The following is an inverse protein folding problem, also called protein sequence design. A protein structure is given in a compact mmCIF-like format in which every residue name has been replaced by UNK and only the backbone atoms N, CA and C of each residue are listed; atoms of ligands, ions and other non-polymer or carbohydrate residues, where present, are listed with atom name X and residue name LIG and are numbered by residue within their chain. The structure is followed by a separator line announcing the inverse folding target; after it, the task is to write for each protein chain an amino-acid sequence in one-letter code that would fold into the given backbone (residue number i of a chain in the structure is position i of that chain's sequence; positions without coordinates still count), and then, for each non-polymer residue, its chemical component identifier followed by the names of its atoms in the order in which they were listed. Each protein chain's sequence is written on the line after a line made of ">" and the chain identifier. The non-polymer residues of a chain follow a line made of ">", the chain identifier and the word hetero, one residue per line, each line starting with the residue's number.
data_IF_167064949066
#
_entry.id   IF_167064949066
#
_cell.length_a   1.000
_cell.length_b   1.000
_cell.length_c   1.000
_cell.angle_alpha   90.00
_cell.angle_beta   90.00
_cell.angle_gamma   90.00
#
_symmetry.space_group_name_H-M   'P 1'
#
loop_
_entity.id
_entity.type
_entity.pdbx_description
1 polymer ?
#
# COMPACT_ATOMS: atom_id res chain seq x y z
N UNK A 1 27.15 -7.82 -11.39
CA UNK A 1 26.27 -6.86 -10.58
C UNK A 1 26.39 -5.31 -10.80
N UNK A 2 25.20 -4.64 -10.79
CA UNK A 2 25.91 -3.12 -10.67
C UNK A 2 26.20 -3.04 -9.57
N UNK A 3 27.03 -1.84 -8.98
CA UNK A 3 27.19 -1.91 -7.74
C UNK A 3 26.60 -1.35 -6.56
N UNK A 4 26.44 -1.71 -5.23
CA UNK A 4 25.58 -1.30 -4.01
C UNK A 4 25.64 0.21 -3.90
N UNK A 5 24.83 1.05 -3.87
CA UNK A 5 24.89 2.06 -3.18
C UNK A 5 25.89 3.13 -2.43
N UNK A 6 26.16 3.94 -2.27
CA UNK A 6 27.22 4.57 -0.93
C UNK A 6 26.41 4.35 0.29
N UNK A 7 27.14 3.67 1.62
CA UNK A 7 26.70 4.12 2.46
C UNK A 7 26.06 5.61 2.54
N UNK A 8 24.81 6.14 2.93
CA UNK A 8 24.49 7.66 3.36
C UNK A 8 23.83 8.09 1.69
N UNK A 9 23.54 7.43 0.75
CA UNK A 9 22.77 7.58 -0.41
C UNK A 9 20.83 7.39 0.01
N UNK A 10 20.18 8.37 0.02
CA UNK A 10 19.04 8.24 0.46
C UNK A 10 18.52 7.41 -0.77
N UNK A 11 17.81 6.43 -0.83
CA UNK A 11 17.22 5.37 -1.09
C UNK A 11 15.54 6.36 -1.80
N UNK A 12 15.32 7.17 -3.09
CA UNK A 12 14.03 7.45 -3.38
C UNK A 12 13.62 6.56 -4.88
N UNK A 13 11.90 7.02 -4.42
CA UNK A 13 11.53 6.14 -5.92
C UNK A 13 12.24 6.59 -7.21
N UNK A 14 12.44 5.08 -7.99
CA UNK A 14 12.87 5.58 -9.61
C UNK A 14 11.40 6.63 -10.62
N UNK A 15 10.38 6.10 -9.92
CA UNK A 15 9.57 7.21 -10.55
C UNK A 15 9.87 8.45 -10.84
N UNK A 16 10.69 9.04 -9.02
CA UNK A 16 10.88 10.22 -8.93
C UNK A 16 9.92 11.07 -8.06
N UNK A 17 8.62 10.49 -8.01
CA UNK A 17 7.54 11.28 -6.73
C UNK A 17 8.34 11.19 -5.23
N UNK A 18 7.20 11.95 -4.69
CA UNK A 18 7.54 11.51 -2.86
C UNK A 18 6.99 10.18 -2.72
N UNK A 19 8.20 9.30 -1.89
CA UNK A 19 7.39 8.22 -1.29
C UNK A 19 6.34 8.34 -0.42
N UNK A 20 5.24 7.19 -0.47
CA UNK A 20 4.15 7.73 0.22
C UNK A 20 4.20 6.28 1.49
N UNK A 21 3.90 6.47 2.85
CA UNK A 21 3.84 5.42 3.82
C UNK A 21 2.73 5.52 4.57
N UNK A 22 1.94 4.54 4.84
CA UNK A 22 0.94 4.89 5.89
C UNK A 22 0.58 3.09 6.43
N UNK A 23 -0.57 4.00 7.08
CA UNK A 23 -0.92 2.09 7.63
C UNK A 23 -2.72 2.01 7.54
N UNK A 24 -2.75 0.75 7.69
CA UNK A 24 -4.49 1.25 7.72
C UNK A 24 -4.34 0.40 9.49
N UNK A 25 -5.48 0.50 9.94
CA UNK A 25 -5.61 -0.19 11.60
C UNK A 25 -6.39 -1.34 11.67
N UNK A 26 -6.87 -1.91 10.48
CA UNK A 26 -7.88 -2.85 10.03
C UNK A 26 -9.01 -2.37 10.68
N UNK A 27 -9.78 -3.68 11.38
CA UNK A 27 -10.71 -3.88 12.49
C UNK A 27 -9.84 -4.45 13.76
N UNK A 28 -8.84 -3.85 14.08
CA UNK A 28 -8.02 -4.41 15.19
C UNK A 28 -8.08 -3.27 16.78
N UNK A 29 -8.79 -2.36 16.02
CA UNK A 29 -8.40 -0.83 17.27
C UNK A 29 -9.82 -0.77 18.09
N UNK A 30 -9.85 -0.51 19.05
CA UNK A 30 -11.30 -0.07 19.38
C UNK A 30 -11.24 2.02 19.29
N UNK A 31 -12.15 2.92 19.27
CA UNK A 31 -12.03 3.61 18.88
C UNK A 31 -11.07 4.85 19.84
N UNK A 32 -10.93 4.03 21.11
CA UNK A 32 -9.90 4.83 22.69
C UNK A 32 -8.69 4.69 22.11
N UNK A 33 -8.39 3.20 21.53
CA UNK A 33 -7.53 2.99 21.03
C UNK A 33 -6.69 3.65 19.99
N UNK A 34 -7.55 3.66 18.95
CA UNK A 34 -7.48 4.84 17.62
C UNK A 34 -7.43 6.58 17.70
N UNK A 35 -8.11 6.70 18.39
CA UNK A 35 -7.71 7.86 19.24
C UNK A 35 -6.20 8.46 19.90
N UNK A 36 -5.97 7.56 20.72
CA UNK A 36 -4.91 7.70 21.83
C UNK A 36 -3.66 7.48 20.61
N UNK A 37 -3.60 6.15 19.60
CA UNK A 37 -2.45 5.85 18.83
C UNK A 37 -2.32 7.19 17.77
N UNK A 38 -3.50 7.91 17.33
CA UNK A 38 -3.18 9.06 16.73
C UNK A 38 -2.87 10.47 17.62
N UNK A 39 -3.11 10.16 18.76
CA UNK A 39 -3.00 11.71 19.33
C UNK A 39 -0.89 11.41 19.42
N UNK A 40 -1.25 10.33 19.95
CA UNK A 40 0.76 9.72 20.11
C UNK A 40 1.54 10.05 18.80
N UNK A 41 0.53 9.37 17.86
CA UNK A 41 1.68 9.71 16.47
C UNK A 41 1.86 11.07 15.82
N UNK A 42 1.39 11.84 16.27
CA UNK A 42 1.02 13.04 15.88
C UNK A 42 1.92 13.98 16.37
N UNK A 43 1.66 13.43 17.92
CA UNK A 43 2.90 13.97 19.08
C UNK A 43 4.10 13.88 18.32
N UNK A 44 4.50 12.44 17.75
CA UNK A 44 5.28 12.23 17.22
C UNK A 44 6.18 12.27 16.00
N UNK A 45 5.40 12.92 15.14
CA UNK A 45 5.34 13.15 14.16
C UNK A 45 5.82 15.38 14.13
N UNK A 46 5.69 15.86 15.24
CA UNK A 46 5.91 17.25 15.88
C UNK A 46 6.91 17.86 16.51
N UNK A 47 7.19 16.60 16.81
CA UNK A 47 7.97 16.94 18.07
C UNK A 47 9.41 17.34 18.13
N UNK A 48 9.84 17.15 16.52
CA UNK A 48 11.16 17.19 16.69
C UNK A 48 11.70 18.19 16.12
N UNK A 49 12.52 18.72 16.05
CA UNK A 49 13.15 19.95 14.47
C UNK A 49 13.28 19.44 13.14
N UNK A 50 13.72 18.00 13.04
CA UNK A 50 13.66 17.54 12.12
C UNK A 50 12.66 17.56 11.44
N UNK A 51 11.40 17.01 12.08
CA UNK A 51 9.65 16.39 11.86
C UNK A 51 9.15 17.09 10.69
N UNK A 52 9.83 18.11 10.81
CA UNK A 52 8.87 19.53 9.09
C UNK A 52 9.62 19.33 8.32
N UNK A 53 10.79 18.84 8.31
CA UNK A 53 11.79 18.09 7.10
C UNK A 53 11.40 16.93 6.87
N UNK A 54 11.52 15.96 7.62
CA UNK A 54 10.89 14.50 7.19
C UNK A 54 9.55 14.55 6.60
N UNK A 55 8.36 15.67 6.99
CA UNK A 55 7.20 15.65 6.87
C UNK A 55 6.85 16.06 5.00
N UNK A 56 8.12 17.14 4.70
CA UNK A 56 8.27 17.57 3.66
C UNK A 56 9.51 16.82 2.12
N UNK A 57 9.44 15.76 2.94
CA UNK A 57 10.26 14.39 1.72
C UNK A 57 9.30 13.68 1.62
N UNK A 58 8.34 13.25 2.27
CA UNK A 58 7.54 12.28 1.61
C UNK A 58 5.90 12.63 2.12
N UNK A 59 5.14 11.92 1.46
CA UNK A 59 3.49 11.96 1.97
C UNK A 59 3.17 10.85 2.79
N UNK A 60 2.30 10.71 3.71
CA UNK A 60 1.91 10.14 4.74
C UNK A 60 0.47 10.21 4.56
N UNK A 61 -0.04 9.01 4.95
CA UNK A 61 -1.72 7.94 4.85
C UNK A 61 -1.63 7.38 6.26
N UNK A 62 -3.15 7.48 7.06
CA UNK A 62 -3.81 6.95 7.99
C UNK A 62 -5.04 6.27 7.83
N UNK A 63 -5.43 5.11 8.13
CA UNK A 63 -6.35 4.19 7.29
C UNK A 63 -7.57 3.63 8.19
N UNK A 64 -7.76 4.74 9.41
CA UNK A 64 -8.93 4.07 10.68
C UNK A 64 -9.89 3.01 10.42
N UNK A 65 -10.67 2.58 11.04
CA UNK A 65 -12.27 2.19 10.66
C UNK A 65 -13.08 3.44 10.76
N UNK A 66 -14.21 2.68 10.02
CA UNK A 66 -15.31 4.10 10.53
C UNK A 66 -15.96 4.87 11.27
N UNK A 67 -15.80 4.28 12.31
CA UNK A 67 -16.32 4.95 13.39
C UNK A 67 -15.44 6.05 14.11
N UNK A 68 -14.14 5.34 13.90
CA UNK A 68 -13.15 6.30 14.13
C UNK A 68 -12.86 7.23 13.48
N UNK A 69 -12.95 7.11 11.78
CA UNK A 69 -12.51 8.11 10.93
C UNK A 69 -12.85 9.70 11.11
N UNK A 70 -13.90 10.04 11.76
CA UNK A 70 -14.27 11.55 12.00
C UNK A 70 -13.16 12.27 13.28
N UNK A 71 -12.73 11.54 14.38
CA UNK A 71 -11.98 11.60 15.05
C UNK A 71 -10.59 11.96 14.77
N UNK A 72 -9.95 10.95 13.69
CA UNK A 72 -8.62 10.81 13.20
C UNK A 72 -8.61 11.74 12.22
N UNK A 73 -9.65 12.61 11.27
CA UNK A 73 -9.94 13.50 10.74
C UNK A 73 -9.78 14.68 11.06
N UNK A 74 -10.37 15.14 12.55
CA UNK A 74 -10.29 16.50 13.33
C UNK A 74 -8.82 16.33 14.03
N UNK A 75 -8.41 15.40 14.07
CA UNK A 75 -6.83 15.41 14.80
C UNK A 75 -5.78 15.37 13.74
N UNK A 76 -5.88 15.22 13.33
CA UNK A 76 -4.80 15.12 11.63
C UNK A 76 -4.75 16.81 11.24
N UNK A 77 -6.29 17.62 11.22
CA UNK A 77 -6.19 18.78 10.66
C UNK A 77 -6.04 20.08 11.80
N UNK A 78 -6.14 19.30 12.78
CA UNK A 78 -5.87 20.35 14.13
C UNK A 78 -4.17 20.55 13.98
N UNK A 79 -3.63 19.31 13.53
CA UNK A 79 -1.87 19.04 14.28
C UNK A 79 -1.10 19.39 13.03
N UNK A 80 -1.56 19.35 11.77
CA UNK A 80 -0.75 19.63 10.85
C UNK A 80 -0.64 20.41 9.82
N UNK A 81 -1.93 21.03 9.67
CA UNK A 81 -1.91 22.83 8.91
C UNK A 81 -1.27 23.98 8.63
N UNK A 82 -0.67 23.47 9.94
CA UNK A 82 0.63 25.11 9.42
C UNK A 82 2.05 24.20 9.67
N UNK A 83 2.20 22.90 8.96
CA UNK A 83 3.58 22.46 9.51
C UNK A 83 3.75 21.94 7.35
N UNK A 84 3.09 21.97 6.77
CA UNK A 84 3.24 21.50 5.33
C UNK A 84 3.52 20.23 5.33
N UNK A 85 3.01 19.22 6.35
CA UNK A 85 3.16 17.59 6.33
C UNK A 85 2.08 17.35 5.50
N UNK A 86 1.97 16.75 4.19
CA UNK A 86 0.55 16.01 3.72
C UNK A 86 0.39 14.37 4.43
N UNK A 87 -0.27 14.54 5.85
CA UNK A 87 -0.80 13.55 5.88
C UNK A 87 -1.98 13.03 5.64
N UNK A 88 -2.41 12.00 4.98
CA UNK A 88 -3.75 12.19 3.77
C UNK A 88 -4.55 11.04 5.03
N UNK A 89 -5.78 11.21 5.68
CA UNK A 89 -6.61 10.55 6.04
C UNK A 89 -7.24 9.37 5.33
N UNK A 90 -7.64 8.78 5.03
CA UNK A 90 -8.07 7.48 4.18
C UNK A 90 -9.10 6.47 4.88
N UNK A 91 -10.56 6.28 4.01
CA UNK A 91 -11.00 4.74 4.40
C UNK A 91 -10.96 3.52 3.83
N UNK A 92 -11.06 2.51 4.56
CA UNK A 92 -11.47 1.30 4.55
C UNK A 92 -11.60 0.23 3.13
N UNK A 93 -12.69 1.34 3.02
CA UNK A 93 -13.72 0.78 1.74
C UNK A 93 -14.69 1.38 1.53
N UNK A 94 -15.85 1.92 0.32
CA UNK A 94 -16.66 2.09 0.29
C UNK A 94 -17.66 1.55 -0.60
N UNK A 95 -19.11 2.31 -0.41
CA UNK A 95 -19.71 1.66 -1.85
C UNK A 95 -19.17 2.30 -3.14
N UNK A 96 -20.01 1.15 -4.40
CA UNK A 96 -19.71 1.59 -5.65
C UNK A 96 -20.81 2.90 -6.13
N UNK A 97 -21.95 2.93 -5.20
CA UNK A 97 -23.01 4.32 -5.49
C UNK A 97 -23.07 5.54 -4.56
N UNK A 98 -23.29 6.33 -4.62
CA UNK A 98 -23.14 7.66 -3.92
C UNK A 98 -24.13 7.67 -3.23
N UNK A 99 -24.83 7.31 -3.36
CA UNK A 99 -26.44 7.20 -2.63
C UNK A 99 -27.38 5.96 -2.75
N UNK A 100 -28.34 6.15 -2.04
CA UNK A 100 -29.20 4.65 -2.05
C UNK A 100 -30.14 3.92 -0.86
N UNK A 101 -30.57 2.95 -1.48
CA UNK A 101 -31.15 2.16 0.20
C UNK A 101 -30.18 0.76 0.03
N UNK A 102 -29.01 1.14 0.58
CA UNK A 102 -27.57 -0.08 0.76
C UNK A 102 -27.51 0.41 2.51
N UNK A 103 -28.74 -0.05 3.36
CA UNK A 103 -27.88 -0.36 4.69
C UNK A 103 -26.70 -0.98 5.11
N UNK A 104 -26.13 -0.35 5.53
CA UNK A 104 -24.73 -0.34 6.10
C UNK A 104 -23.68 -0.26 5.56
N UNK A 105 -23.79 -0.17 4.04
CA UNK A 105 -22.43 0.79 3.49
C UNK A 105 -22.24 2.17 3.40
N UNK A 106 -20.67 2.63 3.18
CA UNK A 106 -20.49 3.80 3.32
C UNK A 106 -20.53 4.16 1.91
N UNK A 107 -21.29 5.92 1.90
CA UNK A 107 -20.57 6.63 0.38
C UNK A 107 -19.86 7.44 0.43
N UNK A 108 -18.89 7.19 -0.62
CA UNK A 108 -18.13 7.75 -1.09
C UNK A 108 -18.11 9.56 -1.19
N UNK A 109 -19.37 9.81 -1.77
CA UNK A 109 -19.72 11.37 -1.56
C UNK A 109 -19.33 11.83 0.12
N UNK A 110 -20.07 10.85 1.01
CA UNK A 110 -20.24 11.54 2.42
C UNK A 110 -18.33 11.12 3.06
N UNK A 111 -17.60 10.22 2.16
CA UNK A 111 -16.54 10.28 2.87
C UNK A 111 -15.95 11.22 2.02
N UNK A 112 -15.78 11.90 1.02
CA UNK A 112 -15.80 13.34 0.93
C UNK A 112 -15.53 14.53 1.14
N UNK A 113 -17.10 14.34 1.96
CA UNK A 113 -17.27 15.58 2.54
C UNK A 113 -16.91 15.92 3.98
N UNK A 114 -16.92 14.71 4.73
CA UNK A 114 -16.07 14.82 5.80
C UNK A 114 -14.77 14.78 5.79
N UNK A 115 -13.70 15.24 4.69
CA UNK A 115 -12.80 15.02 4.37
C UNK A 115 -11.90 14.06 4.13
N UNK A 116 -12.08 12.80 3.80
CA UNK A 116 -11.55 11.42 3.17
C UNK A 116 -10.40 12.16 1.91
N UNK A 117 -9.21 11.97 2.02
CA UNK A 117 -8.14 12.18 0.82
C UNK A 117 -8.35 10.79 -0.40
N UNK A 118 -8.66 9.70 0.07
CA UNK A 118 -8.27 8.43 -0.25
C UNK A 118 -9.45 7.30 0.14
N UNK A 119 -9.22 5.92 -0.61
CA UNK A 119 -9.95 4.76 -0.36
C UNK A 119 -9.50 3.33 -0.34
N UNK A 120 -9.06 2.77 0.50
CA UNK A 120 -8.28 1.80 -0.05
C UNK A 120 -9.13 0.44 -0.17
N UNK A 121 -9.35 -0.13 -1.23
CA UNK A 121 -10.00 -1.00 -2.16
C UNK A 121 -9.42 -2.11 -2.78
N UNK A 122 -10.44 -3.47 -2.42
CA UNK A 122 -10.05 -4.60 -2.89
C UNK A 122 -8.61 -5.37 -1.92
N UNK A 123 -8.74 -4.49 -0.68
CA UNK A 123 -7.47 -5.65 -0.24
C UNK A 123 -8.08 -7.40 0.02
N UNK A 124 -6.81 -7.92 0.57
CA UNK A 124 -6.93 -9.93 0.30
C UNK A 124 -7.85 -10.28 1.29
N UNK A 125 -8.24 -9.35 2.07
CA UNK A 125 -8.82 -9.99 3.25
C UNK A 125 -10.80 -9.36 2.53
N UNK A 126 -11.05 -8.73 2.06
CA UNK A 126 -12.45 -8.28 1.41
C UNK A 126 -12.39 -9.35 0.34
N UNK A 127 -12.29 -9.28 -0.68
CA UNK A 127 -11.56 -10.31 -1.61
C UNK A 127 -11.82 -11.89 -1.15
N UNK A 128 -11.27 -12.08 0.12
CA UNK A 128 -11.68 -13.64 0.15
C UNK A 128 -12.54 -13.95 1.45
N UNK A 129 -13.05 -13.01 2.00
CA UNK A 129 -14.10 -13.21 3.22
C UNK A 129 -15.55 -12.65 2.90
N UNK A 130 -15.66 -11.60 2.23
CA UNK A 130 -16.72 -10.99 1.50
C UNK A 130 -16.93 -11.14 -0.36
N UNK A 131 -15.68 -12.17 -1.15
CA UNK A 131 -16.26 -12.20 -2.01
C UNK A 131 -15.80 -11.11 -3.18
N UNK A 132 -14.83 -10.24 -2.86
CA UNK A 132 -14.86 -9.19 -3.57
C UNK A 132 -14.09 -9.08 -4.85
N UNK A 133 -15.00 -8.73 -6.20
CA UNK A 133 -14.30 -9.22 -7.41
C UNK A 133 -13.83 -8.21 -7.79
N UNK A 134 -13.05 -8.41 -8.83
CA UNK A 134 -12.30 -7.03 -10.23
C UNK A 134 -13.22 -5.89 -10.23
N UNK A 135 -14.23 -6.93 -10.88
CA UNK A 135 -15.82 -6.04 -11.47
C UNK A 135 -16.19 -5.01 -10.29
N UNK A 136 -16.37 -5.76 -9.08
CA UNK A 136 -16.75 -4.58 -7.90
C UNK A 136 -15.77 -3.26 -7.58
N UNK A 137 -14.55 -4.00 -7.46
CA UNK A 137 -13.45 -2.99 -7.61
C UNK A 137 -13.55 -1.88 -8.23
N UNK A 138 -13.59 -2.69 -9.48
CA UNK A 138 -13.59 -1.20 -10.66
C UNK A 138 -14.74 -0.19 -10.36
N UNK A 139 -15.86 -0.96 -9.89
CA UNK A 139 -17.19 0.02 -9.86
C UNK A 139 -16.73 1.19 -8.31
N UNK A 140 -16.01 0.43 -7.03
CA UNK A 140 -15.92 1.43 -6.41
C UNK A 140 -14.70 2.39 -6.91
N UNK A 141 -13.53 2.19 -7.53
CA UNK A 141 -12.41 2.90 -8.10
C UNK A 141 -12.86 3.83 -8.96
N UNK A 142 -14.00 3.89 -9.86
CA UNK A 142 -14.60 4.57 -10.52
C UNK A 142 -15.27 5.40 -9.01
N UNK A 143 -16.20 5.15 -8.47
CA UNK A 143 -16.67 6.12 -7.39
C UNK A 143 -15.58 6.88 -6.53
N UNK A 144 -14.86 6.46 -6.39
CA UNK A 144 -13.57 6.95 -5.26
C UNK A 144 -12.97 8.58 -6.16
N UNK A 145 -12.87 8.01 -7.82
CA UNK A 145 -12.71 9.02 -8.55
C UNK A 145 -13.23 10.42 -8.95
N UNK A 146 -14.33 9.87 -9.33
CA UNK A 146 -15.37 10.70 -9.86
C UNK A 146 -16.10 11.78 -8.09
N UNK A 147 -15.88 11.23 -7.18
CA UNK A 147 -15.76 11.96 -5.70
C UNK A 147 -14.67 13.15 -5.28
N UNK A 148 -13.79 13.12 -6.35
CA UNK A 148 -12.27 13.67 -5.98
C UNK A 148 -11.39 12.80 -4.98
N UNK A 149 -11.60 11.79 -4.63
CA UNK A 149 -10.67 11.03 -4.12
C UNK A 149 -9.71 9.94 -4.69
N UNK A 150 -8.53 9.51 -3.97
CA UNK A 150 -7.53 8.64 -4.73
C UNK A 150 -7.84 7.46 -4.21
N UNK A 151 -8.12 6.06 -4.97
CA UNK A 151 -8.31 5.27 -4.72
C UNK A 151 -6.88 4.41 -4.34
N UNK A 152 -6.66 3.85 -3.62
CA UNK A 152 -5.94 3.06 -2.99
C UNK A 152 -5.87 1.13 -2.95
N UNK A 153 -6.24 0.79 -4.89
CA UNK A 153 -6.23 -0.40 -5.35
C UNK A 153 -5.49 -1.41 -4.79
N UNK A 154 -5.47 -2.35 -4.30
CA UNK A 154 -4.95 -3.81 -3.79
C UNK A 154 -5.27 -4.52 -4.60
N UNK A 155 -3.68 -5.10 -5.08
CA UNK A 155 -3.31 -6.20 -6.26
C UNK A 155 -2.59 -7.24 -5.33
N UNK A 156 -2.49 -8.49 -5.74
CA UNK A 156 -1.81 -9.73 -5.65
C UNK A 156 -1.34 -10.63 -6.07
N UNK A 157 -0.73 -11.99 -6.42
CA UNK A 157 -0.95 -12.92 -6.78
C UNK A 157 -1.60 -14.11 -5.42
N UNK A 158 -2.15 -15.19 -5.76
CA UNK A 158 -2.60 -16.35 -4.32
C UNK A 158 -1.25 -17.01 -4.79
N UNK A 159 -0.95 -17.65 -5.31
CA UNK A 159 -0.14 -18.39 -5.59
C UNK A 159 1.66 -17.85 -6.04
N UNK A 160 2.89 -18.59 -5.69
CA UNK A 160 3.87 -18.50 -6.07
C UNK A 160 4.01 -19.21 -7.19
N UNK A 161 4.09 -18.76 -8.41
CA UNK A 161 4.56 -19.21 -9.64
C UNK A 161 5.65 -20.29 -9.44
N UNK A 162 5.42 -21.37 -10.04
CA UNK A 162 6.32 -22.50 -9.73
C UNK A 162 6.35 -22.81 -11.14
N UNK A 163 7.90 -23.27 -11.79
CA UNK A 163 8.27 -23.51 -12.70
C UNK A 163 7.09 -24.22 -13.54
N UNK A 164 6.77 -23.99 -14.95
CA UNK A 164 6.10 -24.83 -15.86
C UNK A 164 5.87 -26.09 -15.82
N UNK A 165 5.21 -26.53 -15.20
CA UNK A 165 4.49 -27.90 -15.48
C UNK A 165 2.98 -28.03 -15.71
N UNK A 166 3.56 -27.61 -17.51
CA UNK A 166 2.22 -27.96 -17.78
C UNK A 166 2.18 -29.61 -17.36
N UNK A 167 0.66 -30.15 -17.45
CA UNK A 167 0.22 -31.29 -17.16
C UNK A 167 0.97 -32.05 -18.39
N UNK A 168 1.00 -32.96 -18.75
CA UNK A 168 1.50 -34.28 -19.77
C UNK A 168 2.04 -34.84 -18.64
N UNK A 169 1.51 -36.43 -19.18
CA UNK A 169 2.12 -37.77 -18.72
C UNK A 169 3.62 -38.11 -17.80
N UNK A 170 2.65 -39.32 -16.80
CA UNK A 170 3.74 -39.89 -16.18
C UNK A 170 4.79 -39.94 -16.54
N UNK A 171 5.59 -40.01 -15.35
CA UNK A 171 7.09 -40.33 -14.95
C UNK A 171 7.51 -40.00 -13.48
N UNK A 172 7.88 -41.12 -12.96
CA UNK A 172 8.99 -41.28 -11.84
C UNK A 172 9.97 -40.94 -11.87
N UNK A 173 10.70 -40.12 -10.71
CA UNK A 173 12.01 -39.84 -10.72
C UNK A 173 11.73 -38.74 -9.36
N UNK A 174 12.47 -38.83 -8.57
CA UNK A 174 12.95 -38.19 -7.32
C UNK A 174 13.95 -37.42 -7.56
N UNK A 175 13.93 -36.11 -6.47
CA UNK A 175 15.27 -35.33 -6.06
C UNK A 175 14.70 -33.88 -5.25
N UNK A 176 15.38 -33.68 -4.65
CA UNK A 176 15.21 -32.33 -3.89
C UNK A 176 13.82 -31.50 -3.30
N UNK A 177 13.66 -31.57 -2.24
CA UNK A 177 12.52 -30.68 -1.72
C UNK A 177 13.48 -29.53 -1.04
N UNK A 178 13.78 -28.69 -2.03
CA UNK A 178 14.42 -27.83 -2.30
C UNK A 178 13.37 -26.46 -1.35
N UNK A 179 13.58 -26.14 0.27
CA UNK A 179 12.74 -25.67 0.45
C UNK A 179 12.20 -24.32 -0.03
N UNK A 180 10.69 -24.00 0.14
CA UNK A 180 10.24 -22.77 0.35
C UNK A 180 10.77 -21.31 -0.71
N UNK A 181 11.23 -21.09 -1.95
CA UNK A 181 12.03 -20.48 -2.90
C UNK A 181 11.15 -19.77 -3.09
N UNK A 182 11.09 -18.38 -3.18
CA UNK A 182 10.03 -17.06 -3.99
C UNK A 182 9.80 -17.54 -5.55
N UNK A 183 9.80 -18.52 -5.80
CA UNK A 183 9.39 -18.76 -7.39
C UNK A 183 10.33 -18.60 -8.58
N UNK A 184 11.70 -17.88 -7.87
CA UNK A 184 12.48 -17.72 -9.22
C UNK A 184 11.88 -16.84 -10.01
N UNK A 185 13.23 -16.44 -11.13
CA UNK A 185 12.83 -15.41 -12.63
C UNK A 185 11.10 -15.77 -13.18
N UNK A 186 11.27 -17.36 -13.41
CA UNK A 186 9.66 -17.65 -14.13
C UNK A 186 8.51 -17.71 -13.24
N UNK A 187 8.49 -17.72 -11.64
CA UNK A 187 7.39 -17.33 -10.85
C UNK A 187 7.16 -15.62 -10.48
N UNK A 188 8.55 -14.95 -10.41
CA UNK A 188 8.06 -13.47 -10.75
C UNK A 188 7.31 -12.87 -11.66
N UNK A 189 7.78 -13.70 -13.15
CA UNK A 189 6.89 -13.22 -13.97
C UNK A 189 5.35 -13.58 -14.32
N UNK A 190 4.87 -14.96 -13.69
CA UNK A 190 3.81 -15.45 -13.53
C UNK A 190 2.85 -14.44 -12.75
N UNK A 191 3.57 -13.72 -11.50
CA UNK A 191 2.77 -12.99 -10.55
C UNK A 191 2.83 -12.04 -11.16
N UNK A 192 3.66 -11.25 -12.18
CA UNK A 192 3.43 -10.16 -12.37
C UNK A 192 2.39 -10.13 -13.54
N UNK A 193 2.69 -11.29 -14.39
CA UNK A 193 1.26 -11.21 -15.74
C UNK A 193 -0.33 -11.36 -14.88
N UNK A 194 -0.27 -11.97 -13.73
CA UNK A 194 -1.54 -12.17 -12.64
C UNK A 194 -2.17 -10.78 -12.42
N UNK A 195 -1.17 -9.99 -11.67
CA UNK A 195 -1.35 -8.95 -11.19
C UNK A 195 -1.42 -8.05 -12.18
N UNK A 196 -0.81 -7.74 -13.12
CA UNK A 196 -1.39 -7.01 -14.53
C UNK A 196 -2.32 -6.97 -14.73
N UNK A 197 -3.04 -8.31 -14.75
CA UNK A 197 -4.81 -8.45 -15.43
C UNK A 197 -5.23 -8.34 -14.23
N UNK A 198 -5.37 -8.11 -12.80
CA UNK A 198 -5.82 -7.32 -11.86
C UNK A 198 -5.70 -5.66 -11.68
N UNK A 199 -4.71 -5.57 -12.07
CA UNK A 199 -5.10 -3.70 -12.55
C UNK A 199 -5.21 -3.32 -13.72
N UNK A 200 -5.38 -4.35 -14.78
CA UNK A 200 -5.87 -3.79 -16.11
C UNK A 200 -7.76 -3.84 -15.86
N UNK A 201 -8.10 -4.91 -15.32
CA UNK A 201 -9.36 -5.14 -14.88
C UNK A 201 -9.95 -4.21 -13.87
N UNK A 202 -9.32 -3.79 -13.07
CA UNK A 202 -9.76 -2.80 -11.64
C UNK A 202 -9.64 -1.38 -12.07
N UNK A 203 -9.18 -0.69 -13.81
CA UNK A 203 -9.05 0.31 -13.90
C UNK A 203 -9.13 0.74 -15.19
N UNK A 204 -9.84 -0.69 -16.10
CA UNK A 204 -10.99 -0.17 -16.99
C UNK A 204 -12.37 1.17 -17.07
N UNK A 205 -11.55 1.58 -17.92
CA UNK A 205 -12.17 2.98 -18.44
C UNK A 205 -12.60 3.92 -17.66
N UNK A 206 -11.61 3.76 -16.44
CA UNK A 206 -11.24 5.00 -15.52
C UNK A 206 -10.38 5.99 -16.34
N UNK A 207 -10.57 7.36 -16.21
CA UNK A 207 -10.08 8.40 -16.75
C UNK A 207 -8.14 8.27 -16.37
N UNK A 208 -7.28 8.23 -17.58
CA UNK A 208 -5.88 7.75 -17.79
C UNK A 208 -5.36 9.19 -16.68
N UNK A 209 -5.55 10.29 -16.46
CA UNK A 209 -5.49 11.55 -15.70
C UNK A 209 -5.77 11.10 -14.26
N UNK A 210 -6.30 10.11 -13.66
CA UNK A 210 -6.47 9.80 -12.30
C UNK A 210 -5.37 9.49 -11.73
N UNK A 211 -5.39 10.13 -10.44
CA UNK A 211 -3.94 9.79 -9.51
C UNK A 211 -4.32 8.38 -8.97
N UNK A 212 -3.69 7.45 -8.96
CA UNK A 212 -4.19 6.34 -8.54
C UNK A 212 -2.99 5.65 -7.86
N UNK A 213 -3.31 4.78 -6.42
CA UNK A 213 -2.18 4.06 -6.04
C UNK A 213 -2.25 2.71 -5.93
N UNK A 214 -1.15 1.71 -6.28
CA UNK A 214 -1.58 0.53 -6.50
C UNK A 214 -0.53 -0.36 -5.23
N UNK A 215 -1.54 -0.67 -4.23
CA UNK A 215 -1.03 -1.44 -3.31
C UNK A 215 -0.74 -3.25 -3.57
N UNK A 216 0.83 -3.27 -4.32
CA UNK A 216 1.11 -4.82 -4.11
C UNK A 216 1.24 -5.23 -2.95
N UNK A 217 0.59 -6.78 -3.10
CA UNK A 217 0.60 -7.45 -1.44
C UNK A 217 0.69 -8.65 -2.00
N UNK A 218 2.07 -9.47 -2.19
CA UNK A 218 1.85 -11.07 -2.64
C UNK A 218 0.65 -11.68 -1.57
N UNK A 219 -0.15 -12.11 -1.65
CA UNK A 219 -1.48 -13.08 -1.31
C UNK A 219 -1.08 -13.93 -0.27
N UNK A 220 -0.09 -14.77 -1.06
CA UNK A 220 0.51 -16.14 -0.62
C UNK A 220 1.41 -15.67 0.67
N UNK A 221 1.93 -14.78 0.49
CA UNK A 221 3.11 -14.44 2.00
C UNK A 221 1.80 -13.46 3.17
N UNK A 222 0.60 -13.23 3.04
CA UNK A 222 -0.30 -12.66 4.24
C UNK A 222 -0.41 -13.60 4.98
N UNK A 223 0.45 -13.68 6.29
CA UNK A 223 0.29 -14.26 7.52
C UNK A 223 1.58 -15.54 7.08
N UNK A 224 2.18 -15.51 6.41
CA UNK A 224 3.44 -16.75 6.27
C UNK A 224 4.13 -16.89 7.35
N UNK A 225 4.99 -17.41 7.74
CA UNK A 225 6.24 -17.24 8.67
C UNK A 225 7.22 -16.24 7.85
N UNK A 226 7.57 -16.36 6.57
CA UNK A 226 8.97 -15.51 6.19
C UNK A 226 7.72 -14.60 5.14
N UNK A 227 8.60 -12.98 4.46
CA UNK A 227 7.58 -12.58 4.07
C UNK A 227 8.17 -12.67 2.41
N UNK A 228 7.14 -12.11 1.22
CA UNK A 228 8.30 -12.28 0.42
C UNK A 228 9.78 -11.51 0.52
N UNK A 229 10.35 -12.01 -0.23
CA UNK A 229 11.79 -11.28 -0.84
C UNK A 229 11.53 -10.23 -1.37
N UNK A 230 12.76 -9.24 -1.17
CA UNK A 230 12.99 -8.23 -1.54
C UNK A 230 12.88 -8.53 -3.19
N UNK A 231 13.50 -9.64 -3.38
CA UNK A 231 14.31 -9.22 -5.15
C UNK A 231 12.63 -10.11 -5.40
N UNK A 232 12.26 -10.73 -5.14
CA UNK A 232 10.25 -10.60 -5.69
C UNK A 232 9.85 -9.57 -5.66
N UNK A 233 9.48 -8.65 -4.67
CA UNK A 233 8.78 -7.25 -4.88
C UNK A 233 9.16 -6.87 -6.20
N UNK A 234 10.83 -6.43 -6.13
CA UNK A 234 11.25 -5.76 -6.95
C UNK A 234 10.68 -6.04 -8.78
N UNK A 235 11.01 -7.55 -8.56
CA UNK A 235 10.63 -8.00 -9.99
C UNK A 235 9.39 -7.78 -10.27
N UNK A 236 8.30 -7.80 -9.65
CA UNK A 236 6.60 -7.89 -9.62
C UNK A 236 6.36 -6.52 -10.06
N UNK A 237 6.96 -5.93 -9.05
CA UNK A 237 6.65 -4.03 -9.46
C UNK A 237 7.21 -3.60 -10.60
N UNK A 238 8.65 -4.03 -10.67
CA UNK A 238 9.00 -4.01 -12.03
C UNK A 238 7.95 -3.91 -13.29
N UNK A 239 7.77 -5.14 -13.54
CA UNK A 239 7.18 -5.73 -14.33
C UNK A 239 5.58 -5.11 -14.61
N UNK A 240 4.85 -4.84 -13.57
CA UNK A 240 3.56 -4.02 -13.42
C UNK A 240 3.50 -2.86 -13.70
N UNK A 241 4.79 -1.83 -13.79
CA UNK A 241 4.88 -0.56 -14.35
C UNK A 241 5.56 -0.44 -15.63
N UNK A 242 6.31 -1.54 -16.30
CA UNK A 242 6.36 -1.54 -17.65
C UNK A 242 4.85 -2.35 -18.31
N UNK A 243 3.74 -2.47 -17.57
CA UNK A 243 2.82 -2.69 -18.13
C UNK A 243 2.05 -1.72 -18.65
N UNK A 244 1.27 -2.11 -20.03
CA UNK A 244 0.31 -1.76 -20.76
C UNK A 244 -0.84 -0.28 -19.99
N UNK A 245 -1.10 -1.58 -19.53
CA UNK A 245 -2.30 -0.43 -18.44
C UNK A 245 -1.75 0.51 -17.61
N UNK A 246 -0.35 0.42 -16.73
CA UNK A 246 0.45 1.16 -15.86
C UNK A 246 1.03 2.40 -16.84
N UNK A 247 1.70 1.94 -18.14
CA UNK A 247 2.18 2.78 -18.99
C UNK A 247 1.12 3.64 -19.76
N UNK A 248 0.19 3.13 -20.01
CA UNK A 248 -0.76 4.20 -20.40
C UNK A 248 -1.37 5.25 -20.33
N UNK A 249 -1.13 5.27 -18.32
CA UNK A 249 -1.63 6.35 -17.69
C UNK A 249 -0.69 7.95 -17.69
N UNK A 250 -1.81 8.78 -17.93
CA UNK A 250 -0.84 9.89 -17.66
C UNK A 250 -1.28 10.65 -16.47
N UNK A 251 -1.44 10.42 -15.76
CA UNK A 251 -2.22 10.52 -14.12
C UNK A 251 -1.36 9.88 -13.39
N UNK A 252 -0.74 10.55 -12.14
CA UNK A 252 0.66 9.63 -11.00
C UNK A 252 -0.39 8.46 -10.93
N UNK A 253 0.62 7.42 -11.01
CA UNK A 253 0.44 5.94 -10.57
C UNK A 253 1.73 5.98 -9.46
N UNK A 254 1.27 5.65 -7.92
CA UNK A 254 2.37 5.46 -7.15
C UNK A 254 1.52 3.77 -6.76
N UNK A 255 3.34 3.11 -7.04
CA UNK A 255 3.26 1.55 -6.56
C UNK A 255 3.43 1.30 -5.30
N UNK A 256 2.66 1.15 -4.31
CA UNK A 256 3.49 0.33 -2.84
C UNK A 256 3.38 -0.58 -2.56
N UNK A 257 4.35 -1.12 -1.62
CA UNK A 257 4.34 -2.35 -1.35
C UNK A 257 3.32 -2.60 0.08
N UNK A 258 2.47 -3.64 0.18
CA UNK A 258 1.52 -3.79 1.48
C UNK A 258 1.78 -5.09 2.23
N UNK A 259 3.27 -5.73 1.65
CA UNK A 259 3.70 -6.72 2.78
C UNK A 259 3.89 -6.02 4.11
N UNK A 260 4.42 -7.65 4.54
CA UNK A 260 5.20 -7.26 6.14
C UNK A 260 6.74 -6.56 5.59
N UNK A 261 6.32 -5.13 6.23
CA UNK A 261 7.53 -4.16 5.89
C UNK A 261 8.40 -4.21 7.64
N UNK A 262 9.21 -4.36 7.67
CA UNK A 262 10.53 -4.10 8.78
C UNK A 262 11.57 -3.10 8.57
N UNK A 263 12.21 -2.40 9.45
CA UNK A 263 13.48 -1.24 9.36
C UNK A 263 14.40 -2.33 8.48
N UNK A 264 14.68 -1.36 7.47
CA UNK A 264 15.97 -1.69 6.85
C UNK A 264 15.14 -2.33 5.16
N UNK A 265 14.30 -2.60 4.96
CA UNK A 265 13.41 -3.68 4.01
C UNK A 265 13.18 -1.93 2.64
N UNK A 266 12.88 -0.92 3.09
CA UNK A 266 13.05 0.26 2.16
C UNK A 266 14.22 0.16 1.65
N UNK A 267 15.77 0.48 2.05
CA UNK A 267 16.74 0.31 1.19
C UNK A 267 16.68 -1.07 0.37
N UNK A 268 16.38 -2.07 1.01
CA UNK A 268 16.49 -3.27 0.30
C UNK A 268 16.02 -3.75 -1.38
N UNK A 269 14.33 -2.47 -0.91
CA UNK A 269 13.94 -2.33 -2.22
C UNK A 269 14.62 -1.74 -3.53
N UNK A 270 15.24 -0.71 -3.13
CA UNK A 270 16.16 0.23 -3.92
C UNK A 270 15.43 1.07 -4.97
N UNK A 271 14.42 1.31 -4.36
CA UNK A 271 13.41 2.59 -5.04
C UNK A 271 12.41 2.14 -6.31
N UNK A 272 12.56 0.56 -6.35
CA UNK A 272 11.30 -0.25 -7.24
C UNK A 272 9.95 0.39 -7.18
N UNK A 273 9.81 0.62 -5.60
CA UNK A 273 8.17 0.66 -5.03
C UNK A 273 8.38 2.41 -4.85
N UNK A 274 7.47 3.02 -4.49
CA UNK A 274 6.82 4.44 -4.43
C UNK A 274 6.84 4.23 -3.13
N UNK A 275 7.09 3.19 -2.01
CA UNK A 275 6.26 3.44 -1.05
C UNK A 275 5.92 2.24 -0.06
N UNK A 276 5.74 2.07 1.25
CA UNK A 276 5.10 1.24 1.92
C UNK A 276 3.81 1.34 2.40
N UNK A 277 3.06 0.33 2.42
CA UNK A 277 1.87 0.20 3.40
C UNK A 277 2.09 -0.66 4.73
N UNK A 278 2.37 -0.33 5.62
CA UNK A 278 2.55 -0.84 6.67
C UNK A 278 1.61 -1.73 7.55
N UNK A 279 1.71 -2.61 7.89
CA UNK A 279 0.66 -3.49 8.61
C UNK A 279 0.37 -3.78 10.28
N UNK A 280 0.68 -4.84 10.96
CA UNK A 280 0.78 -4.83 12.50
C UNK A 280 2.05 -4.11 12.99
N UNK A 281 3.16 -4.45 12.48
CA UNK A 281 4.38 -3.40 13.04
C UNK A 281 3.62 -1.67 13.67
N UNK A 282 3.23 -1.49 12.60
CA UNK A 282 3.06 0.53 12.88
C UNK A 282 1.93 0.43 13.46
N UNK A 283 0.78 -0.67 14.12
CA UNK A 283 0.41 0.12 15.30
C UNK A 283 1.04 0.36 16.22
N UNK A 284 2.29 0.35 16.71
CA UNK A 284 3.04 1.08 17.82
C UNK A 284 3.54 2.48 17.13
N UNK A 285 3.16 3.88 17.48
CA UNK A 285 3.51 5.15 16.60
C UNK A 285 4.70 5.01 16.55
N UNK A 286 5.60 5.03 17.88
CA UNK A 286 7.04 4.64 17.65
C UNK A 286 7.98 4.16 16.39
N UNK A 287 7.04 3.03 15.72
CA UNK A 287 8.00 2.23 14.83
C UNK A 287 7.22 3.00 13.38
N UNK A 288 5.46 3.02 13.49
CA UNK A 288 5.38 4.32 12.27
C UNK A 288 6.73 5.47 11.93
N UNK A 289 6.43 5.85 12.89
CA UNK A 289 8.05 6.95 13.15
C UNK A 289 8.98 6.59 12.44
N UNK A 290 9.83 5.31 13.58
CA UNK A 290 11.15 5.29 13.12
C UNK A 290 10.92 4.96 11.05
N UNK A 291 9.67 3.94 10.77
CA UNK A 291 10.17 3.60 9.01
C UNK A 291 9.78 4.92 8.30
N UNK A 292 8.99 6.47 8.82
CA UNK A 292 8.84 7.34 8.05
C UNK A 292 10.32 7.82 8.09
N UNK A 293 11.08 8.07 8.83
CA UNK A 293 12.21 8.65 9.24
C UNK A 293 13.37 7.94 7.93
N UNK A 294 13.74 6.47 7.98
CA UNK A 294 14.20 5.51 7.30
C UNK A 294 13.99 5.85 5.78
N UNK A 295 12.06 6.09 5.42
CA UNK A 295 11.63 7.01 4.42
C UNK A 295 12.43 7.69 3.79
N UNK A 296 12.47 8.65 4.64
CA UNK A 296 13.02 10.05 4.48
C UNK A 296 14.56 9.73 3.89
N UNK A 297 15.37 9.17 4.88
CA UNK A 297 16.87 9.04 4.95
C UNK A 297 17.53 9.81 5.72
N UNK A 298 16.50 9.96 6.85
CA UNK A 298 16.92 10.82 8.00
C UNK A 298 17.20 9.79 9.34
N UNK A 299 18.09 10.03 10.34
CA UNK A 299 18.54 9.73 11.35
C UNK A 299 17.32 9.73 12.40
N UNK A 300 16.82 9.22 12.64
CA UNK A 300 15.81 8.92 14.14
C UNK A 300 16.29 8.71 15.23
N UNK A 301 16.46 10.53 16.05
CA UNK A 301 16.93 10.60 17.03
C UNK A 301 15.87 10.49 18.36
N UNK A 302 14.75 9.67 18.43
CA UNK A 302 13.80 9.57 19.25
C UNK A 302 14.26 8.48 19.74
N UNK A 303 14.63 7.99 21.35
CA UNK A 303 14.83 7.42 22.33
C UNK A 303 14.60 5.95 22.31
N UNK A 304 15.93 5.65 22.20
CA UNK A 304 16.30 3.75 22.27
C UNK A 304 14.91 3.21 24.06
#
# INVERSE_FOLDING_TARGET
>A
MPPSPPPGATTRPLSGHRPLLGVSTKMYFSHARTTAFTTTLLKLLTSTPQAATVLSTLDAFLIPDFVSLPAVLAAVDTSLTTRGGRVRVGAQDCAASDFGAFTGEVSPAVLREVGCGMVELGHAERRALFGETDAGVREKVGAVVRNGMVPLVCVGEKEVGGDGRVGDGDGEGGGGNDGGGDGGEGGVRVAAEEVARQVAAVLEGLDPEAEVILAYEPVWAIGAPEPASATHVKGVVRRIRESEVVKGRRGLTRIVYGGAAKPGLWEQLGGEVDGLFLGRFAHQPEQFVKMLYEVAGVPYEGSS
#
